data_IF_422046722858
#
_entry.id   IF_422046722858
#
_cell.length_a   1.000
_cell.length_b   1.000
_cell.length_c   1.000
_cell.angle_alpha   90.00
_cell.angle_beta   90.00
_cell.angle_gamma   90.00
#
_symmetry.space_group_name_H-M   'P 1'
#
loop_
_entity.id
_entity.type
_entity.pdbx_description
1 polymer ?
#
# COMPACT_ATOMS: atom_id res chain seq x y z
N UNK A 1 -12.14 7.50 -0.83
CA UNK A 1 -11.74 6.83 0.40
C UNK A 1 -10.60 7.71 0.57
N UNK A 2 -10.30 8.34 1.44
CA UNK A 2 -9.60 9.27 1.99
C UNK A 2 -8.25 8.89 1.75
N UNK A 3 -6.98 9.32 1.61
CA UNK A 3 -5.88 8.90 1.81
C UNK A 3 -4.77 8.92 2.83
N UNK A 4 -4.29 7.59 2.90
CA UNK A 4 -3.73 7.40 4.02
C UNK A 4 -1.87 7.81 4.21
N UNK A 5 -1.90 8.51 5.22
CA UNK A 5 -0.22 9.13 5.02
C UNK A 5 0.38 7.93 6.32
N UNK A 6 1.47 7.76 5.92
CA UNK A 6 2.53 7.14 7.59
C UNK A 6 4.19 7.76 7.08
N UNK A 7 4.81 7.34 8.54
CA UNK A 7 6.30 6.85 8.18
C UNK A 7 6.83 6.01 8.42
N UNK A 8 7.20 5.42 7.46
CA UNK A 8 8.17 4.00 7.73
C UNK A 8 10.02 4.06 7.22
N UNK A 9 10.66 3.84 8.06
CA UNK A 9 12.06 3.71 8.24
C UNK A 9 12.43 5.43 7.81
N UNK A 10 11.64 6.21 8.09
CA UNK A 10 12.42 7.82 7.72
C UNK A 10 11.96 8.25 6.73
N UNK A 11 11.00 8.08 5.73
CA UNK A 11 10.45 7.75 4.35
C UNK A 11 9.28 8.07 4.95
N UNK A 12 8.01 9.04 3.93
CA UNK A 12 6.77 9.36 3.84
C UNK A 12 6.17 9.05 3.40
N UNK A 13 5.06 8.31 3.64
CA UNK A 13 4.58 7.37 1.88
C UNK A 13 3.09 7.78 2.40
N UNK A 14 2.35 8.04 1.14
CA UNK A 14 1.15 8.80 1.24
C UNK A 14 0.47 7.72 0.26
N UNK A 15 -0.56 6.72 0.35
CA UNK A 15 -1.81 5.91 0.10
C UNK A 15 -3.13 6.48 -0.86
N UNK A 16 -3.26 6.26 -1.22
CA UNK A 16 -4.82 6.43 -2.47
C UNK A 16 -5.31 5.05 -2.58
N UNK A 17 -6.46 4.41 -1.69
CA UNK A 17 -7.18 4.09 -2.55
C UNK A 17 -8.37 4.10 -3.55
N UNK A 18 -8.22 3.91 -4.53
CA UNK A 18 -9.68 3.32 -5.92
C UNK A 18 -9.74 2.01 -5.78
N UNK A 19 -10.93 2.63 -5.83
CA UNK A 19 -12.32 1.31 -6.20
C UNK A 19 -12.39 0.74 -7.66
N UNK A 20 -12.24 -0.21 -7.90
CA UNK A 20 -12.36 -1.08 -9.28
C UNK A 20 -13.30 -1.97 -9.38
N UNK A 21 -13.74 -2.39 -10.44
CA UNK A 21 -14.61 -3.75 -10.45
C UNK A 21 -14.33 -4.50 -9.69
N UNK A 22 -12.96 -5.06 -10.19
CA UNK A 22 -12.22 -6.03 -9.38
C UNK A 22 -12.38 -6.10 -8.04
N UNK A 23 -11.86 -5.12 -7.14
CA UNK A 23 -11.25 -4.77 -5.75
C UNK A 23 -11.06 -3.50 -5.52
N UNK A 24 -9.66 -3.30 -4.59
CA UNK A 24 -9.30 -2.23 -4.73
C UNK A 24 -7.77 -1.79 -4.85
N UNK A 25 -7.50 -0.86 -5.62
CA UNK A 25 -6.28 -0.65 -5.44
C UNK A 25 -5.62 0.36 -4.59
N UNK A 26 -4.61 0.19 -4.24
CA UNK A 26 -3.56 0.89 -3.09
C UNK A 26 -2.42 1.75 -3.94
N UNK A 27 -2.83 2.43 -4.13
CA UNK A 27 -1.41 3.22 -5.04
C UNK A 27 -0.47 4.35 -3.55
N UNK A 28 0.47 3.61 -3.61
CA UNK A 28 1.54 3.94 -2.95
C UNK A 28 2.68 4.73 -3.16
N UNK A 29 2.77 5.81 -2.92
CA UNK A 29 3.39 7.31 -3.13
C UNK A 29 4.41 7.65 -2.28
N UNK A 30 5.90 7.41 -2.54
CA UNK A 30 6.74 7.83 -1.39
C UNK A 30 7.57 9.05 -1.94
N UNK A 31 7.18 9.91 -0.61
CA UNK A 31 7.63 11.41 -0.86
C UNK A 31 9.18 11.45 -1.31
N UNK A 32 9.69 12.43 -2.10
CA UNK A 32 10.14 12.50 -2.73
C UNK A 32 10.65 11.19 -3.96
N UNK A 33 10.49 10.34 -4.22
CA UNK A 33 9.95 9.40 -5.35
C UNK A 33 9.52 9.93 -6.24
N UNK A 34 9.81 9.64 -7.27
CA UNK A 34 8.99 9.71 -8.97
C UNK A 34 8.11 8.24 -9.13
N UNK A 35 8.36 7.62 -8.10
CA UNK A 35 7.84 6.24 -8.37
C UNK A 35 6.50 5.86 -7.44
N UNK A 36 5.17 5.75 -8.07
CA UNK A 36 4.16 4.89 -7.86
C UNK A 36 4.19 3.21 -7.41
N UNK A 37 3.46 2.63 -6.24
CA UNK A 37 3.76 1.53 -6.70
C UNK A 37 2.26 1.26 -6.21
N UNK A 38 1.43 0.12 -7.29
CA UNK A 38 0.33 -0.26 -7.22
C UNK A 38 0.19 -1.28 -6.49
N UNK A 39 -0.62 -1.69 -5.52
CA UNK A 39 -0.82 -2.77 -4.92
C UNK A 39 -2.73 -3.25 -5.38
N UNK A 40 -2.98 -4.06 -5.85
CA UNK A 40 -4.07 -5.01 -6.10
C UNK A 40 -4.61 -5.82 -4.97
N UNK A 41 -5.85 -5.19 -4.45
CA UNK A 41 -6.82 -5.97 -3.89
C UNK A 41 -7.93 -6.56 -4.07
N UNK A 42 -7.87 -8.09 -4.79
CA UNK A 42 -9.20 -8.66 -5.59
C UNK A 42 -10.25 -8.65 -4.05
N UNK A 43 -11.22 -8.47 -5.00
CA UNK A 43 -12.30 -8.66 -3.81
C UNK A 43 -13.01 -10.10 -3.67
N UNK A 44 -12.77 -10.70 -2.49
CA UNK A 44 -12.20 -11.74 -1.89
C UNK A 44 -12.15 -12.15 -0.43
N UNK A 45 -11.71 -13.12 -0.06
CA UNK A 45 -11.23 -13.47 1.47
C UNK A 45 -9.88 -12.81 1.61
N UNK A 46 -9.80 -12.22 2.72
CA UNK A 46 -8.42 -11.40 3.19
C UNK A 46 -8.33 -9.72 3.67
N UNK A 47 -9.74 -9.33 3.22
CA UNK A 47 -10.09 -8.03 3.97
C UNK A 47 -11.16 -8.44 4.95
N UNK A 48 -11.17 -7.62 5.86
CA UNK A 48 -12.32 -7.73 7.12
C UNK A 48 -13.66 -6.77 6.26
N UNK A 49 -14.83 -7.45 5.89
CA UNK A 49 -15.73 -6.48 5.45
C UNK A 49 -16.14 -5.56 6.73
N UNK A 50 -16.15 -5.53 7.87
CA UNK A 50 -16.01 -4.76 8.97
C UNK A 50 -15.00 -3.62 9.01
N UNK A 51 -14.15 -3.75 8.50
CA UNK A 51 -12.70 -2.65 8.24
C UNK A 51 -11.96 -3.23 7.45
N UNK A 52 -12.51 -2.82 6.20
CA UNK A 52 -12.34 -3.17 4.86
C UNK A 52 -10.78 -1.43 4.63
N UNK A 53 -10.97 -0.22 5.23
CA UNK A 53 -10.01 0.35 5.53
C UNK A 53 -8.66 -0.32 6.34
N UNK A 54 -8.69 -0.15 6.97
CA UNK A 54 -7.56 -1.19 8.07
C UNK A 54 -6.91 -2.29 7.91
N UNK A 55 -7.77 -2.81 7.05
CA UNK A 55 -6.85 -3.97 5.88
C UNK A 55 -6.44 -3.99 4.80
N UNK A 56 -6.93 -2.77 4.30
CA UNK A 56 -5.93 -2.14 3.38
C UNK A 56 -4.70 -1.44 3.51
N UNK A 57 -4.51 -0.86 4.96
CA UNK A 57 -3.84 0.13 5.31
C UNK A 57 -2.38 -0.83 5.65
N UNK A 58 -2.77 -1.98 5.87
CA UNK A 58 -2.20 -3.20 6.47
C UNK A 58 -1.51 -3.73 5.95
N UNK A 59 -2.43 -4.40 4.97
CA UNK A 59 -1.33 -4.83 3.36
C UNK A 59 -0.19 -3.85 2.95
N UNK A 60 -0.85 -2.43 2.94
CA UNK A 60 0.40 -1.50 2.12
C UNK A 60 1.55 -1.13 3.00
N UNK A 61 1.26 -1.27 4.23
CA UNK A 61 2.50 -1.16 5.60
C UNK A 61 2.99 -2.36 5.06
N UNK A 62 2.46 -3.72 4.90
CA UNK A 62 3.49 -4.56 4.77
C UNK A 62 4.10 -4.93 3.55
N UNK A 63 3.64 -4.53 2.74
CA UNK A 63 4.41 -4.32 1.34
C UNK A 63 5.52 -2.95 1.17
N UNK A 64 4.96 -1.91 2.08
CA UNK A 64 6.70 -0.94 2.37
C UNK A 64 7.46 -1.49 2.97
N UNK A 65 7.21 -2.74 4.36
CA UNK A 65 8.40 -3.02 4.72
C UNK A 65 9.01 -4.03 3.66
N UNK A 66 7.96 -4.62 2.49
CA UNK A 66 8.87 -5.47 1.85
C UNK A 66 9.54 -4.95 1.16
N UNK A 67 9.41 -3.71 0.60
CA UNK A 67 9.96 -2.86 -0.16
C UNK A 67 11.63 -2.39 0.24
N UNK A 68 11.58 -1.90 1.57
CA UNK A 68 12.36 -1.34 2.44
C UNK A 68 13.76 -2.33 2.69
N UNK A 69 12.71 -3.77 2.97
CA UNK A 69 13.82 -5.08 3.28
C UNK A 69 14.44 -5.42 2.41
N UNK A 70 14.01 -5.27 1.08
CA UNK A 70 14.18 -5.68 -0.04
C UNK A 70 16.22 -5.53 -0.17
N UNK A 71 17.04 -6.15 0.40
CA UNK A 71 18.45 -6.04 -0.14
C UNK A 71 18.96 -5.43 -1.70
N UNK A 72 19.33 -4.58 -2.36
CA UNK A 72 19.52 -4.71 -3.67
C UNK A 72 20.16 -6.06 -4.45
N UNK A 73 19.26 -6.91 -4.97
CA UNK A 73 19.63 -8.13 -5.23
C UNK A 73 21.23 -7.22 -6.36
N UNK A 74 22.76 -7.28 -5.89
CA UNK A 74 23.27 -6.77 -6.37
C UNK A 74 24.02 -8.39 -6.95
N UNK A 75 24.15 -8.95 -8.24
CA UNK A 75 24.12 -10.45 -8.49
C UNK A 75 24.73 -10.35 -10.04
#
# INVERSE_FOLDING_TARGET
MDPHEFEHDGARFEVRFERVAEGWLGHIHREGDDVTHIMAFPDGAGYDSGDVRGSLIAGCEAAVSRMTQAPATRH
#
